data_IF_965660999152
#
_entry.id   IF_965660999152
#
_cell.length_a   1.000
_cell.length_b   1.000
_cell.length_c   1.000
_cell.angle_alpha   90.00
_cell.angle_beta   90.00
_cell.angle_gamma   90.00
#
_symmetry.space_group_name_H-M   'P 1'
#
loop_
_entity.id
_entity.type
_entity.pdbx_description
1 polymer ?
#
# COMPACT_ATOMS: atom_id res chain seq x y z
N UNK A 1 -13.93 62.58 12.14
CA UNK A 1 -15.01 63.57 11.45
C UNK A 1 -15.16 62.17 9.68
N UNK A 2 -15.38 60.55 10.22
CA UNK A 2 -16.89 60.59 10.50
C UNK A 2 -17.34 60.55 8.34
N UNK A 3 -17.67 60.14 7.62
CA UNK A 3 -18.96 59.94 6.96
C UNK A 3 -18.68 58.21 5.82
N UNK A 4 -19.33 57.37 6.54
CA UNK A 4 -21.04 57.07 6.76
C UNK A 4 -21.40 56.68 5.50
N UNK A 5 -21.57 55.73 4.71
CA UNK A 5 -22.63 54.53 4.48
C UNK A 5 -22.75 54.80 3.28
N UNK A 6 -22.79 53.32 2.43
CA UNK A 6 -24.30 52.56 1.83
C UNK A 6 -23.81 51.47 0.92
N UNK A 7 -23.25 50.36 1.35
CA UNK A 7 -24.81 49.59 1.44
C UNK A 7 -25.41 49.13 -0.47
N UNK A 8 -25.08 48.09 -0.92
CA UNK A 8 -25.32 48.03 -2.05
C UNK A 8 -25.91 46.79 -2.63
N UNK A 9 -27.23 46.41 -1.70
CA UNK A 9 -28.16 45.26 -1.72
C UNK A 9 -28.40 45.33 -3.04
N UNK A 10 -28.11 44.16 -3.28
CA UNK A 10 -28.49 43.66 -4.39
C UNK A 10 -29.60 42.60 -4.47
N UNK A 11 -31.01 43.01 -4.98
CA UNK A 11 -32.16 42.16 -4.98
C UNK A 11 -32.19 41.05 -5.48
N UNK A 12 -32.05 39.68 -5.42
CA UNK A 12 -32.89 38.55 -6.32
C UNK A 12 -33.52 37.99 -5.94
N UNK A 13 -35.18 38.61 -6.58
CA UNK A 13 -35.78 37.89 -6.45
C UNK A 13 -36.40 36.41 -6.68
N UNK A 14 -37.49 35.80 -6.13
CA UNK A 14 -37.72 34.44 -5.83
C UNK A 14 -38.75 34.09 -7.20
N UNK A 15 -38.31 34.11 -8.09
CA UNK A 15 -39.12 33.33 -9.32
C UNK A 15 -38.25 32.71 -10.70
N UNK A 16 -37.22 32.05 -10.68
CA UNK A 16 -36.67 31.11 -11.65
C UNK A 16 -36.23 29.76 -11.05
N UNK A 17 -36.79 28.89 -9.91
CA UNK A 17 -36.90 28.10 -9.28
C UNK A 17 -37.60 26.72 -9.47
N UNK A 18 -38.34 27.13 -9.83
CA UNK A 18 -39.78 26.64 -9.77
C UNK A 18 -39.81 25.37 -11.04
N UNK A 19 -38.90 25.43 -12.62
CA UNK A 19 -39.52 25.10 -13.81
C UNK A 19 -38.24 23.93 -14.01
N UNK A 20 -37.35 23.77 -13.37
CA UNK A 20 -36.71 22.48 -13.85
C UNK A 20 -36.99 21.47 -12.73
N UNK A 21 -37.86 21.56 -11.66
CA UNK A 21 -38.28 20.33 -11.09
C UNK A 21 -39.03 19.23 -11.47
N UNK A 22 -39.79 19.66 -12.37
CA UNK A 22 -41.33 18.88 -12.79
C UNK A 22 -40.90 17.84 -13.79
N UNK A 23 -39.45 18.36 -14.68
CA UNK A 23 -38.78 17.40 -15.99
C UNK A 23 -38.73 15.67 -15.39
N UNK A 24 -37.50 15.80 -14.16
CA UNK A 24 -37.26 14.86 -13.82
C UNK A 24 -37.76 13.97 -13.18
N UNK A 25 -39.09 14.25 -12.70
CA UNK A 25 -40.16 13.28 -12.17
C UNK A 25 -41.09 12.57 -12.83
N UNK A 26 -41.01 13.36 -14.29
CA UNK A 26 -41.84 12.38 -15.23
C UNK A 26 -41.10 11.05 -15.64
N UNK A 27 -39.51 11.06 -16.16
CA UNK A 27 -39.04 9.75 -16.30
C UNK A 27 -38.90 8.40 -15.72
N UNK A 28 -39.44 8.31 -14.14
CA UNK A 28 -38.65 7.62 -13.51
C UNK A 28 -39.82 6.70 -13.56
N UNK A 29 -41.01 6.39 -14.21
CA UNK A 29 -42.30 6.06 -13.72
C UNK A 29 -42.46 4.45 -14.91
N UNK A 30 -41.49 4.20 -15.25
CA UNK A 30 -41.23 3.00 -16.80
C UNK A 30 -39.80 2.23 -16.69
N UNK A 31 -39.21 2.08 -15.37
CA UNK A 31 -38.05 1.29 -15.03
C UNK A 31 -38.89 -0.29 -14.57
N UNK A 32 -38.61 -1.25 -15.08
CA UNK A 32 -39.11 -2.56 -14.94
C UNK A 32 -38.27 -2.95 -13.68
N UNK A 33 -39.08 -3.40 -12.70
CA UNK A 33 -38.68 -4.09 -11.23
C UNK A 33 -37.49 -5.43 -11.06
N UNK A 34 -37.14 -5.76 -12.16
CA UNK A 34 -36.70 -6.80 -12.65
C UNK A 34 -34.79 -6.12 -12.46
N UNK A 35 -34.85 -4.86 -13.14
CA UNK A 35 -33.47 -4.32 -13.47
C UNK A 35 -32.72 -3.92 -12.52
N UNK A 36 -33.21 -3.66 -11.15
CA UNK A 36 -32.72 -3.13 -10.34
C UNK A 36 -31.71 -4.06 -9.09
N UNK A 37 -31.95 -5.21 -9.66
CA UNK A 37 -31.03 -6.45 -8.67
C UNK A 37 -29.86 -7.00 -9.53
N UNK A 38 -29.56 -6.64 -10.81
CA UNK A 38 -28.46 -7.39 -11.19
C UNK A 38 -27.69 -6.53 -11.39
N UNK A 39 -27.69 -5.12 -11.02
CA UNK A 39 -26.36 -4.20 -10.57
C UNK A 39 -25.52 -3.68 -9.33
N UNK A 40 -25.47 -4.73 -8.95
CA UNK A 40 -24.56 -4.76 -7.85
C UNK A 40 -22.96 -3.85 -7.93
N UNK A 41 -23.08 -2.52 -8.34
CA UNK A 41 -22.00 -1.99 -8.61
C UNK A 41 -20.36 -2.61 -8.01
N UNK A 42 -20.99 -2.92 -6.37
CA UNK A 42 -19.56 -3.66 -5.99
C UNK A 42 -18.52 -4.66 -6.84
N UNK A 43 -19.14 -5.29 -7.79
CA UNK A 43 -18.26 -6.07 -8.63
C UNK A 43 -17.51 -5.33 -9.42
N UNK A 44 -18.00 -4.25 -9.96
CA UNK A 44 -17.29 -3.00 -11.38
C UNK A 44 -16.32 -2.61 -10.43
N UNK A 45 -16.78 -2.19 -9.26
CA UNK A 45 -15.89 -1.16 -8.26
C UNK A 45 -14.46 -2.00 -8.06
N UNK A 46 -14.67 -3.46 -7.69
CA UNK A 46 -13.88 -4.19 -7.29
C UNK A 46 -12.87 -4.79 -8.16
N UNK A 47 -13.17 -4.86 -9.55
CA UNK A 47 -12.39 -5.04 -10.72
C UNK A 47 -11.52 -4.03 -11.22
N UNK A 48 -12.74 -2.08 -11.16
CA UNK A 48 -11.21 -1.10 -11.40
C UNK A 48 -10.59 -1.28 -10.44
N UNK A 49 -11.08 -1.30 -9.28
CA UNK A 49 -9.87 -0.88 -8.14
C UNK A 49 -8.06 -2.30 -8.44
N UNK A 50 -8.92 -3.07 -8.23
CA UNK A 50 -7.63 -4.60 -8.82
C UNK A 50 -7.04 -4.12 -10.01
N UNK A 51 -7.34 -3.55 -11.26
CA UNK A 51 -6.95 -3.25 -12.14
C UNK A 51 -5.83 -2.01 -12.28
N UNK A 52 -6.56 -0.90 -11.21
CA UNK A 52 -5.53 0.31 -10.69
C UNK A 52 -4.15 -0.13 -10.18
N UNK A 53 -4.68 -1.38 -9.15
CA UNK A 53 -3.69 -1.68 -8.22
C UNK A 53 -2.48 -2.14 -8.94
N UNK A 54 -2.78 -3.35 -10.00
CA UNK A 54 -2.11 -3.91 -11.65
C UNK A 54 -1.76 -3.30 -11.85
N UNK A 55 -2.03 -1.69 -12.72
CA UNK A 55 -1.54 -0.93 -13.27
C UNK A 55 0.00 -0.23 -12.48
N UNK A 56 -0.71 0.06 -11.26
CA UNK A 56 0.18 0.73 -10.05
C UNK A 56 1.36 0.20 -9.59
N UNK A 57 0.89 -1.34 -9.76
CA UNK A 57 2.53 -2.20 -9.58
C UNK A 57 3.33 -2.68 -10.56
N UNK A 58 2.88 -2.28 -12.05
CA UNK A 58 3.43 -2.27 -12.89
C UNK A 58 4.26 -1.28 -13.39
N UNK A 59 3.77 0.28 -12.96
CA UNK A 59 4.75 1.41 -13.19
C UNK A 59 5.42 1.23 -11.90
N UNK A 60 5.47 0.74 -10.74
CA UNK A 60 6.30 0.73 -9.65
C UNK A 60 7.50 -0.73 -10.00
N UNK A 61 7.10 -1.69 -10.55
CA UNK A 61 7.98 -2.16 -10.85
C UNK A 61 9.29 -1.68 -12.18
N UNK A 62 8.51 -0.95 -13.63
CA UNK A 62 9.23 -0.61 -14.16
C UNK A 62 10.09 0.52 -13.58
N UNK A 63 9.43 1.62 -12.75
CA UNK A 63 10.80 2.41 -12.14
C UNK A 63 11.34 2.28 -11.30
N UNK A 64 11.22 0.67 -10.20
CA UNK A 64 12.30 0.09 -9.95
C UNK A 64 13.42 0.25 -10.87
N UNK A 65 13.23 -0.62 -11.89
CA UNK A 65 14.16 -1.08 -12.81
C UNK A 65 15.27 -0.23 -13.32
N UNK A 66 14.78 1.01 -13.52
CA UNK A 66 15.60 2.70 -13.88
C UNK A 66 16.00 2.93 -12.85
N UNK A 67 15.59 3.09 -11.90
CA UNK A 67 16.13 3.14 -10.68
C UNK A 67 17.69 3.08 -9.64
N UNK A 68 18.01 1.84 -10.11
CA UNK A 68 19.13 1.26 -9.77
C UNK A 68 20.53 1.97 -9.81
N UNK A 69 20.59 2.98 -10.50
CA UNK A 69 22.07 3.47 -11.10
C UNK A 69 22.68 4.15 -9.87
N UNK A 70 22.01 4.86 -9.08
CA UNK A 70 23.21 5.69 -8.05
C UNK A 70 22.93 5.31 -6.56
N UNK A 71 22.23 4.42 -6.11
CA UNK A 71 22.18 3.72 -4.70
C UNK A 71 21.30 2.31 -4.93
N UNK A 72 22.07 1.14 -4.99
CA UNK A 72 21.49 -0.13 -4.95
C UNK A 72 20.52 -0.56 -3.86
N UNK A 73 20.96 -0.15 -2.38
CA UNK A 73 20.07 -0.06 -1.03
C UNK A 73 18.60 0.32 -1.65
N UNK A 74 18.50 2.11 -1.96
CA UNK A 74 17.23 3.05 -2.29
C UNK A 74 16.61 2.33 -3.62
N UNK A 75 17.02 1.76 -5.04
CA UNK A 75 16.39 1.32 -5.67
C UNK A 75 15.50 0.11 -4.71
N UNK A 76 16.24 -0.77 -4.48
CA UNK A 76 15.45 -1.88 -3.74
C UNK A 76 14.48 -1.43 -2.50
N UNK A 77 14.29 -0.71 -1.81
CA UNK A 77 13.69 -0.21 -0.96
C UNK A 77 12.30 0.22 -1.54
N UNK A 78 12.12 1.27 -3.43
CA UNK A 78 11.61 1.79 -3.48
C UNK A 78 10.85 0.20 -4.22
N UNK A 79 11.42 -0.28 -5.17
CA UNK A 79 11.22 -1.66 -5.41
C UNK A 79 9.79 -2.19 -4.40
N UNK A 80 10.21 -2.54 -3.24
CA UNK A 80 9.64 -3.27 -2.23
C UNK A 80 8.56 -2.59 -1.76
N UNK A 81 8.49 -1.32 -2.02
CA UNK A 81 7.60 -0.62 -1.15
C UNK A 81 6.32 -0.36 -2.20
N UNK A 82 6.79 -0.34 -3.55
CA UNK A 82 5.74 -0.54 -4.58
C UNK A 82 4.94 -1.92 -4.46
N UNK A 83 5.86 -3.16 -4.36
CA UNK A 83 5.32 -4.33 -4.15
C UNK A 83 4.55 -4.55 -2.69
N UNK A 84 4.78 -4.12 -2.09
CA UNK A 84 4.45 -3.84 -0.53
C UNK A 84 2.49 -3.40 -0.36
N UNK A 85 2.68 -2.51 -1.53
CA UNK A 85 1.68 -1.59 -1.30
C UNK A 85 0.58 -2.29 -1.92
N UNK A 86 0.91 -2.81 -3.00
CA UNK A 86 -0.26 -4.13 -4.10
C UNK A 86 -0.55 -5.05 -2.67
N UNK A 87 0.29 -5.71 -1.96
CA UNK A 87 -0.29 -6.69 -0.95
C UNK A 87 -1.10 -5.70 -0.17
N UNK A 88 -0.70 -4.31 0.18
CA UNK A 88 -1.58 -3.90 1.29
C UNK A 88 -2.99 -3.92 0.80
N UNK A 89 -3.35 -2.90 -0.13
CA UNK A 89 -4.35 -3.35 -1.18
C UNK A 89 -4.97 -4.29 -1.18
N UNK A 90 -4.21 -5.77 -1.72
CA UNK A 90 -4.87 -6.81 -1.73
C UNK A 90 -5.51 -7.34 -0.54
N UNK A 91 -4.63 -6.88 0.70
CA UNK A 91 -5.20 -7.65 2.11
C UNK A 91 -6.36 -6.75 2.63
N UNK A 92 -6.24 -5.58 2.36
CA UNK A 92 -7.69 -4.62 2.15
C UNK A 92 -9.21 -5.34 1.42
N UNK A 93 -8.59 -5.64 0.47
CA UNK A 93 -9.61 -6.31 -0.77
C UNK A 93 -10.32 -7.55 0.27
N UNK A 94 -9.45 -8.28 0.70
CA UNK A 94 -10.05 -9.70 1.56
C UNK A 94 -10.53 -9.17 3.23
N UNK A 95 -10.43 -7.90 3.39
CA UNK A 95 -11.40 -7.62 4.39
C UNK A 95 -10.69 -7.52 5.50
N UNK A 96 -8.97 -6.61 5.14
CA UNK A 96 -8.04 -6.40 6.52
C UNK A 96 -8.63 -4.45 6.71
N UNK A 97 -8.85 -4.06 7.98
CA UNK A 97 -9.21 -2.71 8.11
C UNK A 97 -8.17 -1.63 7.10
N UNK A 98 -8.78 -0.69 6.86
CA UNK A 98 -8.15 -0.12 6.09
C UNK A 98 -7.34 0.91 6.91
N UNK A 99 -8.07 0.61 8.47
CA UNK A 99 -7.07 2.08 9.79
C UNK A 99 -5.89 0.75 10.24
N UNK A 100 -6.12 -0.31 10.13
CA UNK A 100 -4.30 -1.29 10.07
C UNK A 100 -3.27 -0.26 9.64
N UNK A 101 -3.21 0.64 11.09
CA UNK A 101 -1.54 1.82 11.05
C UNK A 101 -0.33 0.58 10.37
N UNK A 102 -0.30 -0.67 10.20
CA UNK A 102 1.04 -1.20 9.93
C UNK A 102 1.06 -1.07 8.44
N UNK A 103 -0.51 -1.32 7.71
CA UNK A 103 -0.76 -1.31 6.00
C UNK A 103 -0.75 -0.19 5.62
N UNK A 104 -0.32 1.01 6.14
CA UNK A 104 -0.58 2.80 5.96
C UNK A 104 0.65 2.91 5.16
N UNK A 105 0.93 3.75 3.56
CA UNK A 105 2.01 3.88 2.98
C UNK A 105 2.97 4.68 3.82
N UNK A 106 2.89 5.27 4.63
CA UNK A 106 3.71 5.91 5.26
C UNK A 106 4.85 4.81 6.28
N UNK A 107 3.90 4.22 7.05
CA UNK A 107 4.15 2.93 8.56
C UNK A 107 4.81 2.57 7.41
N UNK A 108 4.51 1.33 6.26
CA UNK A 108 5.32 -0.04 5.98
C UNK A 108 5.98 0.88 5.07
N UNK A 109 6.17 1.83 4.26
CA UNK A 109 7.42 2.42 3.60
C UNK A 109 8.66 2.60 4.05
N UNK A 110 8.25 3.04 5.47
CA UNK A 110 9.45 3.50 6.87
C UNK A 110 9.93 1.84 7.18
N UNK A 111 8.96 1.55 7.28
CA UNK A 111 10.06 0.21 8.13
C UNK A 111 10.34 -0.88 6.74
N UNK A 112 9.98 -0.46 5.40
CA UNK A 112 10.81 -1.02 4.39
C UNK A 112 11.93 -0.71 4.24
N UNK A 113 12.29 0.64 4.29
CA UNK A 113 13.47 1.48 4.20
C UNK A 113 14.49 0.94 5.28
N UNK A 114 13.89 1.16 6.28
CA UNK A 114 15.08 0.21 7.73
C UNK A 114 15.14 -0.88 7.42
N UNK A 115 14.58 -1.74 7.16
CA UNK A 115 14.73 -3.18 6.78
C UNK A 115 15.31 -3.71 5.78
N UNK A 116 15.67 -2.84 4.58
CA UNK A 116 16.57 -2.53 3.89
C UNK A 116 18.20 -2.21 3.90
N UNK A 117 18.02 -1.01 4.64
CA UNK A 117 19.28 -0.54 5.31
C UNK A 117 19.74 -1.74 6.17
N UNK A 118 19.16 -1.97 7.58
CA UNK A 118 19.59 -2.89 8.15
C UNK A 118 19.81 -4.24 7.87
N UNK A 119 19.24 -5.09 6.76
CA UNK A 119 19.71 -6.11 6.02
C UNK A 119 20.68 -5.99 5.43
N UNK A 120 20.95 -5.02 4.46
CA UNK A 120 22.13 -4.46 3.53
C UNK A 120 23.31 -4.31 4.69
N UNK A 121 23.35 -3.42 5.56
CA UNK A 121 24.28 -3.73 6.73
C UNK A 121 25.05 -5.06 7.02
N UNK A 122 23.45 -5.75 7.46
CA UNK A 122 23.95 -7.21 8.24
C UNK A 122 24.55 -8.17 7.07
N UNK A 123 24.32 -8.03 5.86
CA UNK A 123 24.72 -8.86 4.62
C UNK A 123 26.57 -8.11 4.27
N UNK A 124 26.81 -7.34 4.34
CA UNK A 124 28.21 -5.81 4.68
C UNK A 124 28.59 -6.95 4.97
N UNK A 125 28.76 -7.00 6.69
CA UNK A 125 29.44 -7.41 8.28
C UNK A 125 29.75 -9.42 7.65
N UNK A 126 28.58 -9.84 7.33
CA UNK A 126 28.60 -10.82 7.29
C UNK A 126 29.72 -11.09 5.77
N UNK A 127 29.34 -10.61 5.00
CA UNK A 127 30.49 -10.76 3.70
C UNK A 127 32.24 -10.84 4.01
N UNK A 128 32.12 -9.29 4.58
CA UNK A 128 33.11 -8.93 5.21
C UNK A 128 34.08 -9.68 6.75
N UNK A 129 33.11 -10.35 7.17
CA UNK A 129 33.66 -10.49 8.51
C UNK A 129 33.76 -12.20 8.75
N UNK A 130 32.84 -13.14 8.33
CA UNK A 130 32.65 -14.07 8.07
C UNK A 130 33.65 -14.89 6.98
N UNK A 131 34.40 -16.10 8.26
CA UNK A 131 35.80 -17.20 7.54
C UNK A 131 34.71 -17.92 6.09
N UNK A 132 33.52 -18.00 6.37
CA UNK A 132 32.68 -18.99 5.24
C UNK A 132 31.30 -18.03 4.66
N UNK A 133 31.56 -16.54 3.93
CA UNK A 133 30.62 -16.04 4.35
C UNK A 133 29.30 -16.75 3.59
N UNK A 134 29.34 -17.49 2.56
CA UNK A 134 27.96 -18.27 2.12
C UNK A 134 27.46 -19.71 3.17
N UNK A 135 28.48 -19.85 3.77
CA UNK A 135 27.79 -20.08 4.70
C UNK A 135 26.78 -20.58 5.87
N UNK A 136 27.19 -18.74 6.41
CA UNK A 136 26.90 -17.76 7.61
C UNK A 136 25.69 -17.31 6.65
N UNK A 137 25.31 -16.99 5.65
CA UNK A 137 24.16 -16.02 5.11
C UNK A 137 23.30 -17.22 4.79
N UNK A 138 23.65 -18.72 4.54
CA UNK A 138 22.39 -19.66 4.04
C UNK A 138 21.38 -20.12 5.71
N UNK A 139 22.03 -19.26 6.93
CA UNK A 139 22.18 -19.39 8.13
C UNK A 139 21.06 -17.89 8.92
N UNK A 140 21.77 -16.98 8.19
CA UNK A 140 21.33 -15.72 8.91
C UNK A 140 20.14 -15.28 7.99
N UNK A 141 19.92 -15.52 6.70
CA UNK A 141 19.07 -15.54 6.19
C UNK A 141 17.09 -15.77 6.16
N UNK A 142 17.25 -17.09 6.42
CA UNK A 142 16.39 -18.02 7.09
C UNK A 142 16.31 -17.26 8.50
N UNK A 143 16.98 -17.69 9.24
CA UNK A 143 16.66 -16.69 10.37
C UNK A 143 16.29 -15.62 10.96
N UNK A 144 16.98 -14.78 9.93
CA UNK A 144 16.15 -12.91 10.01
C UNK A 144 14.56 -13.13 9.41
N UNK A 145 14.39 -13.88 8.29
CA UNK A 145 13.14 -14.13 8.19
C UNK A 145 11.78 -14.69 9.07
N UNK A 146 12.98 -15.79 9.62
CA UNK A 146 11.84 -16.11 11.15
C UNK A 146 11.45 -15.03 12.09
N UNK A 147 12.87 -14.72 12.63
CA UNK A 147 13.00 -13.94 13.63
C UNK A 147 12.09 -12.57 13.24
N UNK A 148 11.92 -11.82 11.83
CA UNK A 148 10.60 -10.56 11.41
C UNK A 148 9.64 -11.64 11.96
N UNK A 149 9.30 -12.64 11.81
CA UNK A 149 7.50 -13.10 11.98
C UNK A 149 7.37 -12.95 13.51
N UNK A 150 8.17 -13.04 14.27
CA UNK A 150 8.08 -13.22 16.05
C UNK A 150 6.96 -11.64 15.88
N UNK A 151 7.38 -10.48 15.76
CA UNK A 151 6.48 -8.92 15.90
C UNK A 151 4.92 -9.54 15.19
N UNK A 152 4.88 -10.50 14.46
CA UNK A 152 3.50 -10.50 13.69
C UNK A 152 2.71 -11.75 14.67
N UNK A 153 3.67 -12.61 15.24
CA UNK A 153 3.11 -13.41 16.28
C UNK A 153 2.79 -12.85 17.68
N UNK A 154 3.32 -11.58 18.00
CA UNK A 154 3.50 -11.22 19.23
C UNK A 154 2.11 -10.40 18.97
N UNK A 155 1.85 -9.94 17.78
CA UNK A 155 1.07 -8.83 17.70
C UNK A 155 -0.15 -9.38 17.54
N UNK A 156 -0.51 -11.08 17.15
CA UNK A 156 -1.76 -11.53 16.85
C UNK A 156 -1.84 -12.09 18.32
N UNK A 157 -0.75 -12.36 19.23
CA UNK A 157 -1.33 -12.88 20.85
C UNK A 157 -1.51 -12.31 21.93
N UNK A 158 -1.42 -11.00 21.61
CA UNK A 158 -1.36 -9.79 22.28
C UNK A 158 -2.52 -9.15 21.78
N UNK A 159 -2.52 -9.27 20.89
CA UNK A 159 -3.70 -7.64 20.04
C UNK A 159 -3.36 -6.83 20.11
N UNK A 160 -2.50 -5.83 20.23
CA UNK A 160 -1.75 -5.05 21.21
C UNK A 160 -2.14 -3.95 20.18
N UNK A 161 -2.72 -4.10 19.04
CA UNK A 161 -2.98 -3.25 18.15
C UNK A 161 -4.63 -3.31 17.62
N UNK A 162 -5.24 -2.61 17.43
CA UNK A 162 -6.85 -2.57 17.45
C UNK A 162 -6.65 -2.66 16.11
N UNK A 163 -7.73 -3.62 15.31
CA UNK A 163 -8.36 -3.67 14.09
C UNK A 163 -7.27 -5.07 13.25
N UNK A 164 -6.29 -5.65 14.65
CA UNK A 164 -5.49 -6.94 13.67
C UNK A 164 -6.51 -8.23 13.17
N UNK A 165 -6.45 -8.62 12.10
CA UNK A 165 -7.09 -9.67 11.21
C UNK A 165 -5.77 -10.04 10.41
N UNK A 166 -6.78 -12.11 10.36
CA UNK A 166 -5.60 -13.08 9.91
C UNK A 166 -5.05 -12.45 8.35
N UNK A 167 -6.03 -11.55 7.76
CA UNK A 167 -5.80 -11.57 6.46
C UNK A 167 -4.67 -10.54 6.75
N UNK A 168 -5.07 -9.45 7.58
CA UNK A 168 -3.48 -8.11 8.31
C UNK A 168 -2.31 -8.75 8.20
N UNK A 169 -2.53 -9.99 9.19
CA UNK A 169 -1.68 -10.08 9.42
C UNK A 169 -0.82 -11.15 8.44
N UNK A 170 -1.20 -12.14 7.82
CA UNK A 170 -0.60 -12.97 6.62
C UNK A 170 -0.35 -11.75 5.57
N UNK A 171 -0.43 -10.98 5.73
CA UNK A 171 -0.49 -9.36 4.20
C UNK A 171 1.06 -8.91 5.28
N UNK A 172 1.03 -8.95 6.10
CA UNK A 172 2.67 -8.01 7.08
C UNK A 172 3.53 -9.60 6.60
N UNK A 173 3.06 -11.07 7.22
CA UNK A 173 4.32 -12.14 6.80
C UNK A 173 4.49 -11.44 5.16
N UNK A 174 3.84 -11.47 4.54
CA UNK A 174 4.03 -11.74 3.35
C UNK A 174 4.89 -10.64 2.44
N UNK A 175 4.39 -9.24 3.06
CA UNK A 175 5.25 -8.15 2.88
C UNK A 175 7.01 -8.28 3.46
N UNK A 176 7.69 -9.46 4.45
CA UNK A 176 8.76 -9.63 4.80
C UNK A 176 9.27 -10.18 3.66
N UNK A 177 8.65 -11.57 3.08
CA UNK A 177 8.95 -12.20 2.43
C UNK A 177 8.87 -11.20 0.75
N UNK A 178 8.65 -10.41 0.68
CA UNK A 178 8.68 -9.42 -0.62
C UNK A 178 10.23 -8.74 -0.61
N UNK A 179 10.19 -8.19 0.66
CA UNK A 179 11.45 -7.78 1.10
C UNK A 179 12.38 -8.39 0.72
N UNK A 180 12.77 -9.54 1.63
CA UNK A 180 13.54 -10.86 1.32
C UNK A 180 13.86 -10.73 -0.12
N UNK A 181 13.10 -11.32 -0.98
CA UNK A 181 12.62 -11.70 -1.95
C UNK A 181 13.19 -10.49 -3.37
N UNK A 182 13.48 -9.26 -2.81
CA UNK A 182 14.02 -8.40 -4.31
C UNK A 182 14.80 -7.86 -3.65
N UNK A 183 15.03 -7.64 -2.25
CA UNK A 183 16.43 -6.59 -1.80
C UNK A 183 17.51 -7.92 -1.76
N UNK A 184 17.51 -9.43 -1.41
CA UNK A 184 18.27 -10.67 -1.46
C UNK A 184 19.33 -10.67 -2.75
N UNK A 185 18.42 -10.56 -3.98
CA UNK A 185 19.52 -10.36 -4.97
C UNK A 185 20.41 -9.27 -5.30
N UNK A 186 19.46 -8.09 -5.05
CA UNK A 186 20.36 -6.96 -5.04
C UNK A 186 21.65 -6.62 -4.18
N UNK A 187 21.56 -7.67 -3.17
CA UNK A 187 22.52 -7.53 -1.94
C UNK A 187 23.70 -8.26 -2.41
N UNK A 188 23.25 -9.71 -3.31
CA UNK A 188 24.23 -11.02 -3.55
C UNK A 188 24.68 -9.71 -5.44
N UNK A 189 23.83 -9.03 -5.94
CA UNK A 189 24.75 -8.32 -7.13
C UNK A 189 25.98 -7.09 -6.55
N UNK A 190 26.04 -6.55 -5.91
CA UNK A 190 26.53 -5.50 -4.86
C UNK A 190 27.56 -6.01 -4.24
N UNK A 191 27.77 -6.83 -3.65
CA UNK A 191 28.15 -7.49 -2.47
C UNK A 191 28.25 -9.08 -2.72
N UNK A 192 29.02 -9.69 -4.05
CA UNK A 192 29.05 -10.81 -3.97
C UNK A 192 29.68 -12.16 -3.12
N UNK A 193 29.14 -12.79 -2.86
CA UNK A 193 29.58 -13.83 -1.84
C UNK A 193 30.73 -14.79 -2.83
N UNK A 194 31.37 -15.02 -2.21
CA UNK A 194 33.03 -15.62 -2.69
C UNK A 194 33.41 -16.93 -2.05
#
# INVERSE_FOLDING_TARGET
MIEKDREATYDLGPTRHALVISTVAEGRRNEPADQRVADTGVGTERERQVRLILDMAGVGAEVAVAEVGECPPAGAALATTGVNFVVGQGAIAFGASAGFRPLTLPVFAAFTALGVIAGFAGWSVAVRRATRPGATLRVLVPAGLLLSRIPVLVLMATSFIPEISVSGAIALMLMHLVVAAVALPVYARVLPVK
#
